data_IF_729308202191
#
_entry.id   IF_729308202191
#
_cell.length_a   1.000
_cell.length_b   1.000
_cell.length_c   1.000
_cell.angle_alpha   90.00
_cell.angle_beta   90.00
_cell.angle_gamma   90.00
#
_symmetry.space_group_name_H-M   'P 1'
#
loop_
_entity.id
_entity.type
_entity.pdbx_description
1 polymer ?
#
# COMPACT_ATOMS: atom_id res chain seq x y z
N UNK A 1 37.54 24.45 -19.37
CA UNK A 1 36.61 23.11 -19.12
C UNK A 1 37.52 23.35 -17.52
N UNK A 2 36.72 24.11 -16.85
CA UNK A 2 36.95 24.51 -15.22
C UNK A 2 36.60 23.09 -14.22
N UNK A 3 37.89 22.95 -13.78
CA UNK A 3 37.32 21.93 -12.99
C UNK A 3 36.80 22.36 -11.57
N UNK A 4 35.17 22.32 -11.56
CA UNK A 4 35.03 23.14 -9.84
C UNK A 4 35.23 22.34 -8.90
N UNK A 5 35.95 22.49 -8.26
CA UNK A 5 36.33 22.72 -7.11
C UNK A 5 35.22 22.52 -5.87
N UNK A 6 34.75 20.60 -5.77
CA UNK A 6 33.47 20.78 -4.83
C UNK A 6 34.03 21.18 -3.72
N UNK A 7 33.04 22.27 -3.35
CA UNK A 7 33.31 22.76 -2.07
C UNK A 7 32.54 21.85 -1.22
N UNK A 8 33.47 21.08 -0.11
CA UNK A 8 33.35 20.45 0.57
C UNK A 8 32.13 20.63 1.55
N UNK A 9 31.87 21.81 2.03
CA UNK A 9 30.85 22.23 2.30
C UNK A 9 29.27 22.23 1.86
N UNK A 10 29.42 22.20 0.36
CA UNK A 10 28.21 22.21 -0.20
C UNK A 10 27.70 20.87 -0.65
N UNK A 11 28.19 19.64 -0.12
CA UNK A 11 27.90 18.36 0.14
C UNK A 11 26.58 18.28 0.88
N UNK A 12 26.60 18.61 1.69
CA UNK A 12 25.63 18.15 3.21
C UNK A 12 24.08 18.92 2.73
N UNK A 13 24.51 20.29 1.86
CA UNK A 13 23.11 20.99 1.47
C UNK A 13 22.68 19.85 0.16
N UNK A 14 23.18 20.10 -0.81
CA UNK A 14 22.98 19.15 -1.61
C UNK A 14 22.11 17.65 -1.77
N UNK A 15 23.12 17.05 -1.06
CA UNK A 15 21.75 15.83 -0.49
C UNK A 15 20.86 16.19 0.31
N UNK A 16 20.74 17.04 1.33
CA UNK A 16 19.46 17.31 1.95
C UNK A 16 18.36 17.80 1.06
N UNK A 17 18.73 18.46 -0.24
CA UNK A 17 18.10 19.21 -1.19
C UNK A 17 17.26 18.16 -1.81
N UNK A 18 18.48 17.18 -2.34
CA UNK A 18 17.82 15.88 -3.46
C UNK A 18 16.80 14.76 -1.93
N UNK A 19 17.20 14.67 -0.96
CA UNK A 19 16.64 14.11 0.00
C UNK A 19 15.15 14.66 0.16
N UNK A 20 14.99 16.01 0.14
CA UNK A 20 13.62 16.66 -0.24
C UNK A 20 12.69 16.57 -1.03
N UNK A 21 13.65 17.09 -2.23
CA UNK A 21 12.88 16.46 -3.08
C UNK A 21 11.98 14.88 -3.52
N UNK A 22 12.52 14.03 -2.91
CA UNK A 22 12.64 12.51 -2.69
C UNK A 22 11.22 12.70 -1.81
N UNK A 23 11.25 13.30 -0.69
CA UNK A 23 9.69 13.54 0.58
C UNK A 23 8.75 14.15 -0.29
N UNK A 24 9.07 15.46 -1.03
CA UNK A 24 8.07 16.19 -1.88
C UNK A 24 7.09 15.01 -2.87
N UNK A 25 8.06 14.83 -3.26
CA UNK A 25 7.75 13.36 -4.44
C UNK A 25 6.47 12.26 -4.01
N UNK A 26 7.01 11.73 -2.53
CA UNK A 26 6.14 10.73 -2.22
C UNK A 26 4.71 11.43 -1.29
N UNK A 27 5.15 12.55 -0.97
CA UNK A 27 3.63 13.71 -0.24
C UNK A 27 2.88 13.69 -1.39
N UNK A 28 3.29 14.01 -2.94
CA UNK A 28 2.30 14.31 -3.82
C UNK A 28 1.97 12.50 -4.74
N UNK A 29 2.39 11.60 -4.46
CA UNK A 29 1.94 10.36 -4.97
C UNK A 29 0.75 9.87 -3.59
N UNK A 30 0.91 10.53 -2.53
CA UNK A 30 0.23 9.83 -1.42
C UNK A 30 -1.16 10.86 -1.45
N UNK A 31 -0.93 12.40 -1.83
CA UNK A 31 -2.15 12.88 -2.68
C UNK A 31 -2.90 12.38 -3.36
N UNK A 32 -2.37 11.50 -4.38
CA UNK A 32 -2.66 10.86 -5.68
C UNK A 32 -4.76 10.38 -4.99
N UNK A 33 -4.79 9.87 -3.90
CA UNK A 33 -5.34 9.32 -2.95
C UNK A 33 -6.93 9.85 -3.37
N UNK A 34 -6.80 11.48 -3.06
CA UNK A 34 -7.96 12.07 -3.38
C UNK A 34 -8.62 11.79 -4.71
N UNK A 35 -8.12 11.10 -5.78
CA UNK A 35 -7.82 11.04 -7.12
C UNK A 35 -8.79 9.52 -7.33
N UNK A 36 -9.83 9.26 -6.34
CA UNK A 36 -10.57 7.65 -6.75
C UNK A 36 -9.25 6.61 -6.28
N UNK A 37 -9.06 6.89 -4.89
CA UNK A 37 -8.18 5.70 -4.34
C UNK A 37 -6.87 5.86 -4.71
N UNK A 38 -5.99 6.45 -5.99
CA UNK A 38 -5.13 6.63 -6.39
C UNK A 38 -3.90 5.40 -6.57
N UNK A 39 -2.14 5.52 -5.81
CA UNK A 39 -2.07 4.44 -5.69
C UNK A 39 -2.31 3.45 -4.67
N UNK A 40 -3.51 3.73 -4.06
CA UNK A 40 -3.79 2.52 -3.18
C UNK A 40 -4.55 1.86 -3.89
N UNK A 41 -5.23 1.74 -5.26
CA UNK A 41 -6.08 1.04 -6.35
C UNK A 41 -5.37 -0.15 -6.52
N UNK A 42 -3.73 -0.25 -6.28
CA UNK A 42 -2.84 -1.34 -7.13
C UNK A 42 -2.60 -2.13 -5.88
N UNK A 43 -2.73 -1.93 -4.33
CA UNK A 43 -2.81 -3.27 -3.62
C UNK A 43 -4.07 -2.80 -3.03
N UNK A 44 -5.38 -2.64 -2.91
CA UNK A 44 -6.40 -2.80 -3.36
C UNK A 44 -6.83 -4.39 -3.99
N UNK A 45 -6.37 -4.06 -5.53
CA UNK A 45 -6.98 -5.27 -6.30
C UNK A 45 -6.47 -7.16 -5.77
N UNK A 46 -5.65 -6.93 -4.82
CA UNK A 46 -5.04 -7.71 -3.93
C UNK A 46 -6.15 -8.48 -3.15
N UNK A 47 -6.10 -7.76 -2.26
CA UNK A 47 -7.19 -7.97 -1.32
C UNK A 47 -8.87 -7.75 -2.14
N UNK A 48 -9.47 -7.31 -3.45
CA UNK A 48 -10.30 -8.00 -3.58
C UNK A 48 -10.33 -9.09 -4.09
N UNK A 49 -9.34 -9.46 -4.92
CA UNK A 49 -9.06 -11.02 -5.52
C UNK A 49 -8.99 -12.04 -4.21
N UNK A 50 -8.59 -11.79 -2.84
CA UNK A 50 -8.97 -12.42 -2.01
C UNK A 50 -10.63 -13.03 -1.79
N UNK A 51 -11.21 -11.92 -1.72
CA UNK A 51 -12.41 -11.50 -1.25
C UNK A 51 -13.68 -12.03 -1.97
N UNK A 52 -13.19 -12.38 -3.80
CA UNK A 52 -13.68 -12.38 -4.27
C UNK A 52 -13.83 -14.30 -4.64
N UNK A 53 -12.69 -14.85 -4.21
CA UNK A 53 -12.35 -16.62 -3.78
C UNK A 53 -13.88 -16.58 -3.08
N UNK A 54 -14.05 -16.55 -1.98
CA UNK A 54 -15.13 -16.80 -1.02
C UNK A 54 -16.28 -16.63 -1.66
N UNK A 55 -16.48 -14.96 -2.42
CA UNK A 55 -17.83 -14.40 -3.16
C UNK A 55 -17.77 -14.12 -4.37
N UNK A 56 -17.74 -15.07 -5.26
CA UNK A 56 -17.16 -14.92 -6.44
C UNK A 56 -18.26 -13.48 -7.25
N UNK A 57 -19.77 -13.58 -6.73
CA UNK A 57 -20.78 -13.23 -7.47
C UNK A 57 -21.14 -11.35 -6.63
N UNK A 58 -19.72 -10.63 -6.07
CA UNK A 58 -19.44 -9.69 -5.86
C UNK A 58 -19.97 -9.16 -6.82
N UNK A 59 -21.36 -8.33 -7.06
CA UNK A 59 -21.59 -6.64 -7.87
C UNK A 59 -20.55 -5.55 -7.64
N UNK A 60 -19.61 -5.24 -8.23
CA UNK A 60 -19.53 -4.27 -7.74
C UNK A 60 -20.62 -3.06 -7.82
N UNK A 61 -20.83 -2.39 -6.85
CA UNK A 61 -21.86 -1.08 -6.33
C UNK A 61 -21.40 -0.27 -7.18
N UNK A 62 -21.25 -0.28 -8.32
CA UNK A 62 -20.36 0.80 -9.61
C UNK A 62 -21.61 1.81 -9.34
N UNK A 63 -21.54 2.99 -8.05
CA UNK A 63 -22.42 4.11 -8.47
C UNK A 63 -23.28 4.86 -9.80
N UNK A 64 -24.33 3.97 -10.32
CA UNK A 64 -25.42 4.65 -10.73
C UNK A 64 -26.87 4.13 -10.70
N UNK A 65 -27.27 5.22 -9.66
CA UNK A 65 -28.53 5.08 -9.49
C UNK A 65 -28.50 4.09 -7.74
N UNK A 66 -29.05 4.35 -6.55
CA UNK A 66 -30.19 4.77 -6.54
C UNK A 66 -31.12 3.28 -6.16
N UNK A 67 -31.13 3.28 -5.00
CA UNK A 67 -31.92 2.41 -4.28
C UNK A 67 -32.15 0.49 -4.21
N UNK A 68 -31.23 -0.13 -4.32
CA UNK A 68 -30.54 -1.16 -3.48
C UNK A 68 -29.32 -1.35 -2.48
N UNK A 69 -29.22 -1.21 -1.15
CA UNK A 69 -28.33 -0.90 -0.39
C UNK A 69 -27.94 -2.64 -0.42
N UNK A 70 -28.00 -3.82 -0.51
CA UNK A 70 -27.76 -5.15 0.09
C UNK A 70 -26.28 -4.94 0.20
N UNK A 71 -26.56 -5.75 1.80
CA UNK A 71 -25.08 -6.21 2.13
C UNK A 71 -24.12 -6.39 0.97
N UNK A 72 -24.34 -7.41 -0.08
CA UNK A 72 -23.41 -8.12 -0.62
C UNK A 72 -22.93 -6.84 -1.83
N UNK A 73 -23.43 -5.99 -2.44
CA UNK A 73 -23.06 -4.39 -2.78
C UNK A 73 -22.41 -3.79 -2.15
N UNK A 74 -22.20 -3.87 -1.22
CA UNK A 74 -21.68 -2.91 -0.20
C UNK A 74 -20.24 -3.59 0.20
N UNK A 75 -20.15 -4.49 0.50
CA UNK A 75 -18.44 -5.52 1.15
C UNK A 75 -17.28 -4.74 0.65
N UNK A 76 -17.13 -4.98 -0.57
CA UNK A 76 -16.34 -4.59 -1.72
C UNK A 76 -16.02 -2.72 -1.19
N UNK A 77 -16.94 -1.92 -1.35
CA UNK A 77 -16.89 -0.56 -0.97
C UNK A 77 -16.17 0.11 0.78
N UNK A 78 -16.92 -1.07 1.40
CA UNK A 78 -16.33 -0.72 2.38
C UNK A 78 -15.42 -1.28 3.19
N UNK A 79 -14.60 -2.11 2.59
CA UNK A 79 -13.39 -2.55 2.61
C UNK A 79 -12.29 -1.73 1.86
N UNK A 80 -12.65 -1.50 0.48
CA UNK A 80 -11.84 -0.48 0.11
C UNK A 80 -11.75 1.09 0.79
N UNK A 81 -12.77 1.60 1.21
CA UNK A 81 -12.50 2.61 2.02
C UNK A 81 -12.37 2.34 3.17
N UNK A 82 -12.10 1.25 4.03
CA UNK A 82 -10.98 0.90 4.83
C UNK A 82 -9.37 1.21 4.64
N UNK A 83 -9.13 0.45 3.45
CA UNK A 83 -8.01 0.03 2.87
C UNK A 83 -7.35 1.73 2.59
N UNK A 84 -8.43 2.52 1.62
CA UNK A 84 -7.76 3.89 1.39
C UNK A 84 -7.93 4.58 2.19
N UNK A 85 -8.10 4.78 3.72
CA UNK A 85 -8.15 5.88 5.05
C UNK A 85 -7.00 4.94 5.55
N UNK A 86 -6.42 4.21 5.28
CA UNK A 86 -4.85 3.53 5.97
C UNK A 86 -5.79 3.40 7.83
N UNK A 87 -6.80 2.41 7.62
CA UNK A 87 -7.30 1.56 9.03
C UNK A 87 -6.33 0.98 9.65
N UNK A 88 -5.79 0.60 10.32
CA UNK A 88 -4.86 -0.56 11.50
C UNK A 88 -5.12 -1.91 10.44
N UNK A 89 -3.85 -2.70 9.82
CA UNK A 89 -4.09 -3.89 9.10
C UNK A 89 -4.63 -5.01 9.68
N UNK A 90 -4.85 -5.06 11.23
CA UNK A 90 -5.80 -6.05 11.89
C UNK A 90 -7.19 -5.63 11.76
N UNK A 91 -7.40 -4.45 11.81
CA UNK A 91 -9.08 -3.99 11.95
C UNK A 91 -9.80 -4.37 10.41
N UNK A 92 -8.52 -4.18 9.34
CA UNK A 92 -9.37 -4.32 8.18
C UNK A 92 -9.81 -5.55 7.68
N UNK A 93 -8.59 -6.23 8.47
CA UNK A 93 -8.52 -8.00 8.58
C UNK A 93 -10.06 -8.84 9.05
N UNK A 94 -10.16 -8.15 9.95
CA UNK A 94 -11.30 -8.50 11.07
C UNK A 94 -12.87 -8.09 10.53
N UNK A 95 -12.38 -6.96 10.03
CA UNK A 95 -13.67 -6.42 9.40
C UNK A 95 -13.91 -6.80 8.03
N UNK A 96 -13.03 -7.21 7.42
CA UNK A 96 -13.18 -7.81 5.81
C UNK A 96 -13.90 -9.14 6.45
N UNK A 97 -12.99 -10.23 7.30
CA UNK A 97 -13.35 -11.63 7.95
C UNK A 97 -14.64 -11.41 8.40
N UNK A 98 -15.23 -10.39 8.77
CA UNK A 98 -16.67 -10.24 9.56
C UNK A 98 -17.89 -10.04 8.75
N UNK A 99 -17.79 -9.20 7.43
CA UNK A 99 -18.21 -9.01 6.27
C UNK A 99 -18.75 -10.56 5.25
N UNK A 100 -17.35 -11.09 5.10
CA UNK A 100 -17.67 -12.62 4.33
C UNK A 100 -18.09 -13.37 5.50
N UNK A 101 -17.70 -13.75 6.33
CA UNK A 101 -18.77 -15.01 7.61
C UNK A 101 -20.42 -13.83 7.91
N UNK A 102 -20.25 -12.78 7.61
CA UNK A 102 -22.18 -11.97 7.41
C UNK A 102 -22.95 -12.85 6.02
N UNK A 103 -21.73 -13.42 4.97
CA UNK A 103 -22.42 -13.49 3.94
C UNK A 103 -22.77 -15.27 3.73
N UNK A 104 -21.67 -15.82 4.75
CA UNK A 104 -21.89 -17.49 4.84
C UNK A 104 -23.66 -18.24 4.91
N UNK A 105 -24.11 -18.53 3.86
CA UNK A 105 -25.49 -18.61 3.80
C UNK A 105 -25.23 -20.32 2.64
N UNK A 106 -26.63 -21.01 3.47
CA UNK A 106 -27.16 -22.44 2.29
C UNK A 106 -27.01 -22.58 1.21
N UNK A 107 -26.86 -21.46 0.35
CA UNK A 107 -26.84 -20.83 -1.30
C UNK A 107 -25.23 -20.68 -1.97
N UNK A 108 -24.58 -20.75 -0.52
CA UNK A 108 -23.11 -20.35 -1.26
C UNK A 108 -21.51 -20.97 -0.53
N UNK A 109 -22.40 -21.90 0.20
CA UNK A 109 -21.37 -22.46 1.43
C UNK A 109 -20.46 -23.09 1.03
N UNK A 110 -21.26 -24.10 -0.42
CA UNK A 110 -20.32 -24.81 -1.42
C UNK A 110 -19.24 -24.07 -1.57
N UNK A 111 -19.06 -23.04 -2.25
CA UNK A 111 -17.90 -21.96 -3.08
C UNK A 111 -17.12 -21.77 -1.52
N UNK A 112 -17.35 -21.27 -0.33
CA UNK A 112 -16.46 -20.72 0.72
C UNK A 112 -15.55 -22.27 0.77
N UNK A 113 -16.72 -23.15 1.17
CA UNK A 113 -16.01 -24.12 1.71
C UNK A 113 -14.76 -25.14 0.91
N UNK A 114 -14.74 -24.92 -0.45
CA UNK A 114 -13.84 -25.24 -1.51
C UNK A 114 -12.69 -24.17 -1.25
N UNK A 115 -12.85 -23.14 -1.12
CA UNK A 115 -11.73 -22.00 -0.73
C UNK A 115 -11.12 -22.59 0.73
N UNK A 116 -11.63 -22.58 1.66
CA UNK A 116 -11.57 -23.18 2.86
C UNK A 116 -11.05 -24.65 3.22
N UNK A 117 -10.94 -25.19 1.98
CA UNK A 117 -10.80 -26.76 2.46
C UNK A 117 -11.71 -27.36 3.17
N UNK A 118 -13.14 -26.86 3.95
CA UNK A 118 -13.64 -27.46 4.58
C UNK A 118 -14.79 -28.08 3.75
N UNK A 119 -15.27 -29.27 4.89
CA UNK A 119 -16.25 -30.31 4.23
C UNK A 119 -17.61 -29.25 3.21
N UNK A 120 -18.03 -29.50 2.65
CA UNK A 120 -19.22 -28.80 1.90
C UNK A 120 -20.38 -29.04 2.69
N UNK A 121 -20.48 -30.34 2.51
CA UNK A 121 -21.84 -30.80 3.31
C UNK A 121 -22.22 -30.19 5.61
N UNK A 122 -21.12 -30.50 5.75
CA UNK A 122 -21.15 -29.79 7.07
C UNK A 122 -21.08 -28.13 7.01
N UNK A 123 -20.25 -27.52 6.20
CA UNK A 123 -20.51 -25.82 5.89
C UNK A 123 -22.31 -25.25 5.51
N UNK A 124 -22.65 -26.15 5.19
CA UNK A 124 -24.03 -26.01 4.52
C UNK A 124 -25.12 -25.97 5.27
N UNK A 125 -24.96 -27.34 6.23
CA UNK A 125 -25.46 -27.39 7.57
C UNK A 125 -25.70 -26.51 8.25
N UNK A 126 -24.10 -25.85 8.61
CA UNK A 126 -23.67 -24.55 9.53
C UNK A 126 -24.60 -23.57 9.46
N UNK A 127 -24.46 -23.25 8.06
CA UNK A 127 -25.05 -21.98 7.31
C UNK A 127 -26.34 -21.98 7.62
N UNK A 128 -27.07 -22.99 7.55
CA UNK A 128 -28.12 -23.25 7.72
C UNK A 128 -28.61 -23.37 9.47
N UNK A 129 -28.39 -23.65 9.66
CA UNK A 129 -28.41 -23.49 11.66
C UNK A 129 -28.06 -22.15 11.86
N UNK A 130 -27.23 -21.44 11.32
CA UNK A 130 -27.13 -20.12 11.35
C UNK A 130 -28.28 -18.93 11.02
N UNK A 131 -28.47 -19.38 9.61
CA UNK A 131 -30.06 -18.34 9.21
C UNK A 131 -31.31 -19.30 10.40
N UNK A 132 -31.17 -20.38 10.75
CA UNK A 132 -32.54 -20.56 11.43
C UNK A 132 -32.12 -20.28 12.95
N UNK A 133 -31.22 -19.59 13.82
CA UNK A 133 -30.57 -19.35 15.40
C UNK A 133 -30.53 -20.39 15.69
N UNK A 134 -30.29 -21.74 15.20
CA UNK A 134 -29.72 -23.39 15.84
C UNK A 134 -28.71 -23.02 16.59
N UNK A 135 -28.27 -24.02 17.31
CA UNK A 135 -27.23 -24.06 18.37
C UNK A 135 -25.92 -25.29 17.08
N UNK A 136 -25.17 -25.34 17.12
CA UNK A 136 -24.13 -25.84 16.92
C UNK A 136 -23.61 -27.28 17.42
N UNK A 137 -23.38 -27.86 17.01
CA UNK A 137 -22.89 -29.17 17.28
C UNK A 137 -21.04 -28.51 17.61
N UNK A 138 -20.68 -29.81 18.27
CA UNK A 138 -19.26 -29.36 18.65
C UNK A 138 -18.29 -30.38 17.06
N UNK A 139 -18.94 -30.47 16.54
CA UNK A 139 -18.42 -31.42 15.23
C UNK A 139 -18.54 -30.00 14.33
N UNK A 140 -19.35 -29.46 14.93
CA UNK A 140 -19.96 -28.33 13.79
C UNK A 140 -18.90 -26.72 13.99
N UNK A 141 -18.86 -26.80 15.39
CA UNK A 141 -18.19 -25.47 16.04
C UNK A 141 -16.69 -25.72 14.82
N UNK A 142 -15.87 -27.10 15.47
CA UNK A 142 -14.88 -27.50 14.75
C UNK A 142 -14.49 -27.29 13.55
N UNK A 143 -15.47 -27.33 12.82
CA UNK A 143 -15.73 -27.10 11.04
C UNK A 143 -15.59 -25.78 10.71
N UNK A 144 -16.53 -24.68 11.81
CA UNK A 144 -16.43 -23.39 11.58
C UNK A 144 -15.49 -22.76 12.04
N UNK A 145 -14.78 -23.33 13.45
CA UNK A 145 -13.65 -22.99 13.46
C UNK A 145 -12.52 -22.96 12.31
N UNK A 146 -12.16 -24.59 11.61
CA UNK A 146 -11.55 -24.49 10.17
C UNK A 146 -11.59 -23.72 9.06
N UNK A 147 -12.61 -23.39 8.56
CA UNK A 147 -12.96 -22.24 8.43
C UNK A 147 -12.76 -20.90 8.82
N UNK A 148 -13.11 -20.55 9.49
CA UNK A 148 -12.79 -18.87 10.24
C UNK A 148 -11.04 -19.05 10.08
N UNK A 149 -10.01 -19.96 10.18
CA UNK A 149 -8.70 -19.82 10.65
C UNK A 149 -8.34 -19.76 8.79
N UNK A 150 -8.97 -20.82 7.83
CA UNK A 150 -8.69 -20.77 5.98
C UNK A 150 -8.82 -19.55 5.92
N UNK A 151 -9.85 -18.57 6.21
CA UNK A 151 -10.25 -17.19 5.85
C UNK A 151 -9.43 -16.37 6.63
N UNK A 152 -9.05 -16.66 7.68
CA UNK A 152 -7.95 -15.38 8.51
C UNK A 152 -6.80 -15.48 7.43
N UNK A 153 -6.64 -16.63 7.73
CA UNK A 153 -4.75 -16.82 6.40
C UNK A 153 -4.60 -16.26 4.88
N UNK A 154 -5.65 -16.62 4.38
CA UNK A 154 -5.76 -16.15 2.98
C UNK A 154 -6.12 -14.67 3.48
N UNK A 155 -7.01 -14.14 4.24
CA UNK A 155 -7.11 -12.35 4.16
C UNK A 155 -5.83 -11.81 4.76
N UNK A 156 -4.85 -12.62 5.36
CA UNK A 156 -3.92 -11.81 5.89
C UNK A 156 -2.83 -11.67 4.86
N UNK A 157 -2.51 -13.15 4.38
CA UNK A 157 -1.53 -12.92 2.75
C UNK A 157 -1.62 -12.09 1.65
N UNK A 158 -3.07 -11.89 1.34
CA UNK A 158 -3.67 -10.65 0.52
C UNK A 158 -3.27 -9.49 1.32
N UNK A 159 -3.37 -9.43 2.41
CA UNK A 159 -3.39 -7.76 3.18
C UNK A 159 -1.86 -7.52 3.42
N UNK A 160 -0.78 -8.18 2.99
CA UNK A 160 0.27 -8.04 3.03
C UNK A 160 1.11 -8.05 1.72
N UNK A 161 0.72 -9.15 1.11
CA UNK A 161 0.71 -8.79 -0.64
C UNK A 161 0.61 -7.53 -0.97
N UNK A 162 -0.89 -6.99 -0.98
CA UNK A 162 -1.31 -5.87 -1.03
C UNK A 162 -0.96 -4.38 -0.69
N UNK A 163 0.13 -4.59 0.50
CA UNK A 163 0.52 -4.03 1.16
C UNK A 163 1.86 -3.51 0.64
N UNK A 164 2.74 -4.38 0.23
CA UNK A 164 3.90 -4.60 -0.37
C UNK A 164 3.59 -4.10 -2.14
N UNK A 165 2.63 -4.60 -2.42
CA UNK A 165 2.47 -4.05 -3.96
C UNK A 165 2.28 -2.26 -3.89
N UNK A 166 1.25 -1.81 -2.84
CA UNK A 166 1.13 -0.52 -2.66
C UNK A 166 2.30 -0.23 -2.07
N UNK A 167 3.12 -0.48 -1.25
CA UNK A 167 4.41 0.49 -0.80
C UNK A 167 5.58 0.13 -2.59
N UNK A 168 5.71 -0.77 -3.37
CA UNK A 168 6.32 -0.54 -4.24
C UNK A 168 5.85 0.07 -5.52
N UNK A 169 4.65 0.37 -6.01
CA UNK A 169 4.01 1.40 -6.62
C UNK A 169 4.20 2.34 -6.18
N UNK A 170 4.08 2.33 -4.73
CA UNK A 170 4.48 4.22 -4.56
C UNK A 170 5.75 5.10 -4.55
N UNK A 171 6.82 3.84 -4.19
CA UNK A 171 8.17 4.49 -4.19
C UNK A 171 8.69 4.59 -5.77
N UNK A 172 7.63 3.61 -6.85
CA UNK A 172 7.69 3.68 -8.48
C UNK A 172 7.44 5.36 -9.19
N UNK A 173 5.81 5.45 -8.76
CA UNK A 173 5.17 6.39 -8.80
C UNK A 173 6.19 7.80 -8.45
N UNK A 174 6.66 7.73 -7.39
CA UNK A 174 7.41 8.78 -6.97
C UNK A 174 8.61 9.15 -7.30
N UNK A 175 9.42 8.09 -7.61
CA UNK A 175 10.47 7.83 -7.83
C UNK A 175 10.27 8.93 -10.30
N UNK A 176 9.16 8.66 -10.38
CA UNK A 176 8.58 9.33 -11.58
C UNK A 176 8.51 10.68 -11.49
N UNK A 177 7.84 11.13 -10.23
CA UNK A 177 7.07 12.44 -10.05
C UNK A 177 8.89 12.97 -9.41
N UNK A 178 9.57 12.48 -9.09
CA UNK A 178 10.85 13.06 -8.41
C UNK A 178 11.78 13.12 -9.79
N UNK A 179 11.50 12.70 -10.75
CA UNK A 179 12.73 12.78 -11.78
C UNK A 179 11.84 14.13 -12.73
N UNK A 180 10.77 14.16 -12.59
CA UNK A 180 9.56 15.26 -13.44
C UNK A 180 10.20 16.75 -12.31
N UNK A 181 9.70 16.50 -11.48
CA UNK A 181 10.27 17.72 -10.37
C UNK A 181 11.77 18.20 -10.84
N UNK A 182 12.83 17.51 -10.55
CA UNK A 182 13.92 17.31 -11.11
C UNK A 182 14.42 17.97 -12.29
N UNK A 183 13.79 17.67 -13.17
CA UNK A 183 13.93 18.56 -14.26
C UNK A 183 13.58 19.55 -14.41
N UNK A 184 11.98 19.91 -14.11
CA UNK A 184 11.36 21.11 -14.26
C UNK A 184 12.18 22.12 -13.25
N UNK A 185 12.56 21.24 -12.16
CA UNK A 185 13.43 22.39 -11.02
C UNK A 185 14.71 23.18 -11.84
N UNK A 186 15.49 22.11 -12.84
CA UNK A 186 16.66 22.65 -13.32
C UNK A 186 16.52 23.73 -14.19
N UNK A 187 15.37 23.50 -14.71
CA UNK A 187 14.65 23.97 -16.39
C UNK A 187 14.16 25.55 -15.35
N UNK A 188 13.85 25.59 -14.40
CA UNK A 188 13.51 26.63 -14.33
C UNK A 188 14.18 27.68 -13.12
N UNK A 189 15.15 27.05 -12.82
CA UNK A 189 16.52 27.73 -12.13
C UNK A 189 17.57 28.53 -12.95
N UNK A 190 18.14 27.41 -13.62
CA UNK A 190 18.74 27.97 -15.19
C UNK A 190 18.38 28.48 -16.45
N UNK A 191 16.85 28.45 -16.36
CA UNK A 191 15.81 29.16 -17.23
C UNK A 191 16.47 28.38 -18.95
N UNK A 192 16.78 27.38 -18.83
CA UNK A 192 16.90 26.30 -20.03
C UNK A 192 16.97 24.79 -19.66
N UNK A 193 16.97 24.31 -20.79
CA UNK A 193 17.77 22.75 -20.73
C UNK A 193 18.97 22.47 -20.57
N UNK A 194 20.11 23.25 -20.25
CA UNK A 194 21.24 22.73 -20.39
C UNK A 194 21.42 22.03 -18.98
N UNK A 195 20.70 21.93 -17.91
CA UNK A 195 21.16 21.59 -16.92
C UNK A 195 19.74 20.20 -17.03
N UNK A 196 19.55 19.92 -17.68
CA UNK A 196 18.55 19.00 -17.35
C UNK A 196 19.09 17.17 -17.41
N UNK A 197 19.90 17.32 -17.62
CA UNK A 197 20.77 15.41 -16.90
C UNK A 197 20.75 15.92 -15.83
N UNK A 198 21.32 16.92 -15.16
CA UNK A 198 21.29 16.85 -13.88
C UNK A 198 20.39 16.93 -12.95
N UNK A 199 19.33 17.91 -13.39
CA UNK A 199 17.86 17.67 -12.76
C UNK A 199 17.53 16.09 -13.06
N UNK A 200 17.66 15.82 -13.90
CA UNK A 200 17.09 14.12 -14.25
C UNK A 200 18.21 13.12 -12.81
N UNK A 201 19.09 13.54 -13.02
CA UNK A 201 20.49 12.69 -11.88
C UNK A 201 20.04 12.49 -10.59
N UNK A 202 19.69 14.24 -9.91
CA UNK A 202 18.90 14.30 -8.65
C UNK A 202 17.74 14.33 -8.72
N UNK A 203 17.07 14.06 -9.30
CA UNK A 203 15.21 13.76 -9.48
C UNK A 203 15.22 11.98 -9.23
N UNK A 204 16.09 10.86 -9.95
CA UNK A 204 16.59 9.83 -9.90
C UNK A 204 17.11 9.20 -8.50
N UNK A 205 18.27 9.98 -7.42
CA UNK A 205 18.61 9.70 -7.04
C UNK A 205 17.55 10.25 -5.62
N UNK A 206 16.95 11.12 -5.72
CA UNK A 206 15.57 11.52 -4.87
C UNK A 206 14.85 10.83 -3.60
N UNK A 207 14.31 9.89 -4.61
CA UNK A 207 13.69 8.44 -3.60
C UNK A 207 14.29 7.83 -2.80
N UNK A 208 15.74 6.91 -3.12
CA UNK A 208 16.57 6.05 -2.69
C UNK A 208 16.70 6.76 -1.34
N UNK A 209 17.38 8.02 -1.58
CA UNK A 209 18.25 9.16 -0.93
C UNK A 209 17.19 9.71 0.56
N UNK A 210 16.16 10.03 0.09
CA UNK A 210 14.97 10.57 1.33
C UNK A 210 15.40 9.76 2.64
N UNK A 211 14.40 8.49 2.48
CA UNK A 211 14.97 7.84 4.15
C UNK A 211 16.13 7.98 4.57
N UNK A 212 17.53 8.02 4.01
CA UNK A 212 18.65 8.01 4.91
C UNK A 212 19.52 9.37 4.42
N UNK A 213 18.49 10.74 4.22
CA UNK A 213 19.48 11.51 4.45
C UNK A 213 19.94 12.37 5.65
N UNK A 214 19.42 12.35 6.29
CA UNK A 214 19.20 12.87 7.63
C UNK A 214 20.89 11.90 8.15
N UNK A 215 20.68 10.93 8.36
CA UNK A 215 22.15 10.12 8.57
C UNK A 215 23.27 10.02 7.59
N UNK A 216 23.06 10.16 6.41
CA UNK A 216 24.03 10.63 5.47
C UNK A 216 24.63 11.89 5.64
N UNK A 217 23.92 12.88 5.81
CA UNK A 217 24.24 14.50 6.09
C UNK A 217 25.51 14.53 7.25
N UNK A 218 24.97 13.88 8.38
CA UNK A 218 25.58 13.61 9.68
C UNK A 218 27.16 12.86 9.55
N UNK A 219 26.91 12.08 8.89
CA UNK A 219 27.75 10.73 9.09
C UNK A 219 29.01 11.82 8.00
N UNK A 220 28.84 12.31 6.74
CA UNK A 220 29.47 13.01 5.75
C UNK A 220 30.24 14.74 6.68
N UNK A 221 29.00 15.17 7.46
CA UNK A 221 29.64 16.63 8.24
C UNK A 221 30.94 15.75 8.88
N UNK A 222 30.58 15.04 10.35
CA UNK A 222 31.66 14.63 10.57
C UNK A 222 33.02 14.19 10.58
N UNK A 223 32.69 13.04 9.09
CA UNK A 223 33.73 13.21 8.24
C UNK A 223 34.80 14.45 7.53
N UNK A 224 33.86 15.22 7.05
CA UNK A 224 34.81 16.41 6.51
C UNK A 224 35.29 16.88 7.91
N UNK A 225 34.87 17.16 9.22
CA UNK A 225 35.46 17.74 10.35
C UNK A 225 36.62 16.99 10.46
N UNK A 226 36.49 15.55 10.57
CA UNK A 226 37.99 15.13 10.81
C UNK A 226 38.81 15.35 9.73
N UNK A 227 38.51 15.48 8.82
CA UNK A 227 39.37 15.86 7.20
C UNK A 227 40.21 17.45 7.51
N UNK A 228 39.48 18.19 7.69
CA UNK A 228 39.67 19.35 8.26
C UNK A 228 40.69 19.75 9.66
N UNK A 229 40.86 18.83 10.48
CA UNK A 229 41.35 18.81 11.46
C UNK A 229 42.42 18.24 11.27
N UNK A 230 42.62 17.05 10.49
CA UNK A 230 43.75 16.77 10.56
C UNK A 230 44.74 18.00 9.00
N UNK A 231 44.11 18.36 8.24
CA UNK A 231 44.68 19.21 7.17
C UNK A 231 45.22 20.28 8.40
N UNK A 232 44.52 21.11 9.00
CA UNK A 232 44.98 22.09 9.94
C UNK A 232 46.11 21.63 10.54
N UNK A 233 46.81 20.41 10.65
CA UNK A 233 48.12 20.03 11.62
C UNK A 233 49.22 19.65 10.61
N UNK A 234 49.36 19.87 9.42
CA UNK A 234 49.74 19.99 8.25
C UNK A 234 50.01 21.37 8.08
#
# INVERSE_FOLDING_TARGET
>A
MAMTTLDLGSIGPLISAIGALGVAAAGLVDASKAFGGGVSNAGFARIERAIRLFLPDLREARSRSGTETNLRTSILPIVRANWINGMATSDQRDAARALIKMELRSDNAETMSQVAEVDPTLLKQIAALIESGGSLSDEQKSALGRFDLALASILDAAYQEASQCYRNVSKLAAGVVAVVMGVLGSYIVFQGWSYALEGFGCGVLAVPLAPITKDLVSALTAGVQVAQAVRRKK
#
